data_IF_266283340769
#
_entry.id   IF_266283340769
#
_cell.length_a   1.000
_cell.length_b   1.000
_cell.length_c   1.000
_cell.angle_alpha   90.00
_cell.angle_beta   90.00
_cell.angle_gamma   90.00
#
_symmetry.space_group_name_H-M   'P 1'
#
loop_
_entity.id
_entity.type
_entity.pdbx_description
1 polymer ?
#
# COMPACT_ATOMS: atom_id res chain seq x y z
N UNK A 1 -7.70 -39.20 -20.56
CA UNK A 1 -6.32 -38.50 -19.73
C UNK A 1 -7.28 -37.40 -19.27
N UNK A 2 -7.70 -36.37 -20.35
CA UNK A 2 -8.57 -35.34 -20.14
C UNK A 2 -9.18 -35.39 -18.54
N UNK A 3 -10.04 -36.09 -18.87
CA UNK A 3 -11.44 -36.88 -17.76
C UNK A 3 -10.55 -37.02 -16.44
N UNK A 4 -8.78 -37.84 -16.20
CA UNK A 4 -8.42 -37.86 -15.11
C UNK A 4 -7.68 -36.84 -14.55
N UNK A 5 -7.30 -35.81 -15.37
CA UNK A 5 -6.54 -34.25 -14.92
C UNK A 5 -8.43 -33.81 -14.46
N UNK A 6 -9.59 -33.72 -15.05
CA UNK A 6 -10.33 -33.06 -14.34
C UNK A 6 -11.58 -33.72 -13.42
N UNK A 7 -11.07 -34.62 -12.79
CA UNK A 7 -11.38 -35.77 -11.22
C UNK A 7 -10.19 -35.08 -10.50
N UNK A 8 -9.14 -35.02 -10.80
CA UNK A 8 -8.10 -34.82 -9.96
C UNK A 8 -8.22 -33.01 -9.33
N UNK A 9 -8.40 -32.29 -10.12
CA UNK A 9 -9.38 -30.97 -9.86
C UNK A 9 -10.07 -30.71 -9.41
N UNK A 10 -11.14 -31.33 -9.63
CA UNK A 10 -11.98 -31.73 -8.66
C UNK A 10 -11.49 -31.88 -6.77
N UNK A 11 -11.14 -33.09 -6.52
CA UNK A 11 -10.63 -33.31 -5.19
C UNK A 11 -9.51 -32.32 -4.74
N UNK A 12 -8.85 -31.83 -6.04
CA UNK A 12 -8.26 -30.38 -5.08
C UNK A 12 -8.73 -29.69 -4.65
N UNK A 13 -9.99 -28.73 -5.25
CA UNK A 13 -11.20 -27.68 -5.14
C UNK A 13 -11.40 -28.20 -4.08
N UNK A 14 -11.93 -29.20 -3.63
CA UNK A 14 -12.70 -29.53 -2.40
C UNK A 14 -11.65 -29.82 -1.23
N UNK A 15 -10.89 -30.33 -1.26
CA UNK A 15 -9.32 -29.97 -0.39
C UNK A 15 -9.43 -28.62 -0.35
N UNK A 16 -9.17 -27.63 -0.56
CA UNK A 16 -9.00 -26.15 -0.93
C UNK A 16 -9.81 -25.37 -0.22
N UNK A 17 -10.95 -25.67 -1.00
CA UNK A 17 -11.96 -25.06 0.07
C UNK A 17 -12.56 -25.77 1.71
N UNK A 18 -12.05 -26.81 2.20
CA UNK A 18 -12.17 -27.49 3.38
C UNK A 18 -10.84 -26.26 4.20
N UNK A 19 -9.75 -26.77 3.50
CA UNK A 19 -8.52 -25.51 3.94
C UNK A 19 -8.69 -24.30 4.59
N UNK A 20 -9.38 -23.90 3.42
CA UNK A 20 -9.98 -22.48 3.18
C UNK A 20 -10.77 -21.87 4.50
N UNK A 21 -11.87 -23.19 4.50
CA UNK A 21 -13.23 -22.89 5.66
C UNK A 21 -12.59 -22.94 7.39
N UNK A 22 -11.05 -24.03 6.91
CA UNK A 22 -10.85 -23.75 8.27
C UNK A 22 -10.29 -22.86 8.78
N UNK A 23 -9.34 -22.04 7.72
CA UNK A 23 -8.60 -20.87 8.23
C UNK A 23 -9.40 -19.92 8.38
N UNK A 24 -10.97 -19.75 7.53
CA UNK A 24 -11.44 -18.39 7.92
C UNK A 24 -12.41 -18.70 9.29
N UNK A 25 -12.60 -19.77 9.60
CA UNK A 25 -12.94 -20.39 11.06
C UNK A 25 -11.78 -20.26 12.25
N UNK A 26 -10.91 -20.33 11.94
CA UNK A 26 -9.70 -19.65 12.81
C UNK A 26 -9.70 -18.28 13.16
N UNK A 27 -9.72 -17.65 11.65
CA UNK A 27 -9.43 -16.16 12.02
C UNK A 27 -10.63 -15.84 12.59
N UNK A 28 -11.89 -16.27 12.61
CA UNK A 28 -13.00 -15.56 13.79
C UNK A 28 -12.83 -15.95 14.54
N UNK A 29 -12.46 -16.92 15.19
CA UNK A 29 -12.33 -17.57 16.63
C UNK A 29 -10.84 -16.92 17.12
N UNK A 30 -10.34 -16.19 16.83
CA UNK A 30 -8.80 -15.31 17.03
C UNK A 30 -9.67 -14.06 17.22
N UNK A 31 -10.04 -13.41 16.14
CA UNK A 31 -11.13 -12.28 16.65
C UNK A 31 -12.36 -12.06 17.58
N UNK A 32 -12.94 -13.24 17.63
CA UNK A 32 -13.95 -12.80 19.15
C UNK A 32 -12.83 -13.43 20.86
N UNK A 33 -11.76 -14.10 20.60
CA UNK A 33 -11.02 -13.74 22.02
C UNK A 33 -10.26 -12.44 21.92
N UNK A 34 -9.61 -12.27 20.60
CA UNK A 34 -8.98 -10.46 21.07
C UNK A 34 -10.31 -9.81 21.72
N UNK A 35 -11.45 -9.57 21.22
CA UNK A 35 -12.23 -8.80 21.71
C UNK A 35 -12.97 -9.18 22.78
N UNK A 36 -12.79 -10.75 23.09
CA UNK A 36 -13.27 -11.29 24.77
C UNK A 36 -11.89 -10.91 25.75
N UNK A 37 -10.66 -10.76 25.08
CA UNK A 37 -9.88 -10.46 26.22
C UNK A 37 -9.59 -9.18 26.59
N UNK A 38 -9.73 -8.09 25.39
CA UNK A 38 -9.83 -7.24 26.07
C UNK A 38 -11.07 -6.58 27.01
N UNK A 39 -12.64 -6.93 26.71
CA UNK A 39 -13.68 -6.97 27.92
C UNK A 39 -12.95 -7.47 28.93
N UNK A 40 -12.26 -8.53 28.97
CA UNK A 40 -11.70 -9.34 30.42
C UNK A 40 -10.73 -8.25 30.87
N UNK A 41 -9.81 -7.74 30.53
CA UNK A 41 -8.86 -6.66 30.84
C UNK A 41 -9.94 -5.50 31.31
N UNK A 42 -10.92 -5.21 30.96
CA UNK A 42 -11.68 -4.40 31.26
C UNK A 42 -12.31 -4.47 32.82
N UNK A 43 -13.37 -5.59 32.22
CA UNK A 43 -13.80 -5.97 33.48
C UNK A 43 -12.64 -6.68 34.81
N UNK A 44 -11.65 -6.81 34.89
CA UNK A 44 -10.18 -7.06 35.61
C UNK A 44 -10.34 -5.72 36.65
N UNK A 45 -10.21 -4.81 35.77
CA UNK A 45 -9.74 -3.68 36.23
C UNK A 45 -11.49 -2.73 36.88
N UNK A 46 -12.27 -3.11 36.87
CA UNK A 46 -13.65 -2.54 37.39
C UNK A 46 -13.85 -4.01 38.18
N UNK A 47 -13.55 -4.42 38.37
CA UNK A 47 -13.46 -5.51 39.71
C UNK A 47 -12.50 -5.05 40.90
N UNK A 48 -10.89 -4.95 40.06
CA UNK A 48 -9.99 -4.11 41.12
C UNK A 48 -10.81 -3.15 42.05
N UNK A 49 -11.28 -2.29 41.05
CA UNK A 49 -12.36 -1.29 41.92
C UNK A 49 -13.30 -1.21 42.57
N UNK A 50 -14.20 -2.36 42.15
CA UNK A 50 -15.33 -2.47 43.20
C UNK A 50 -15.06 -3.16 44.34
N UNK A 51 -13.86 -4.10 44.54
CA UNK A 51 -13.29 -4.87 45.32
C UNK A 51 -12.59 -3.67 46.49
N UNK A 52 -11.97 -2.84 45.98
CA UNK A 52 -11.59 -1.40 46.38
C UNK A 52 -12.17 -0.83 47.54
N UNK A 53 -13.36 -0.54 46.69
CA UNK A 53 -14.92 0.44 47.16
C UNK A 53 -15.43 -0.13 48.64
N UNK A 54 -15.87 -1.97 48.17
CA UNK A 54 -16.02 -2.55 49.27
C UNK A 54 -14.97 -2.74 50.43
N UNK A 55 -13.66 -2.43 50.29
CA UNK A 55 -12.50 -2.24 51.18
C UNK A 55 -13.16 -1.26 52.06
N UNK A 56 -13.28 -0.08 51.12
CA UNK A 56 -13.07 1.31 52.18
C UNK A 56 -14.25 1.18 53.02
N UNK A 57 -15.33 0.63 52.05
CA UNK A 57 -16.68 0.34 53.31
C UNK A 57 -16.04 -0.24 54.90
N UNK A 58 -15.05 -1.09 54.64
CA UNK A 58 -14.30 -2.26 55.72
C UNK A 58 -13.53 -1.04 56.49
N UNK A 59 -13.04 -0.40 55.89
CA UNK A 59 -11.78 0.88 56.08
C UNK A 59 -12.30 1.89 56.97
N UNK A 60 -13.40 2.12 57.13
CA UNK A 60 -14.15 3.27 58.43
C UNK A 60 -14.23 2.52 59.68
N UNK A 61 -13.73 2.69 60.13
CA UNK A 61 -13.00 2.22 61.49
C UNK A 61 -14.13 2.28 62.47
N UNK A 62 -14.25 0.63 62.99
CA UNK A 62 -15.02 -0.66 63.73
C UNK A 62 -14.29 0.22 65.13
N UNK A 63 -13.44 1.46 65.27
CA UNK A 63 -13.84 2.05 66.64
C UNK A 63 -14.69 2.94 67.04
N UNK A 64 -15.54 3.29 65.79
CA UNK A 64 -16.29 4.62 65.72
C UNK A 64 -17.37 4.73 65.14
N UNK A 65 -18.37 3.50 65.74
CA UNK A 65 -19.18 2.99 65.34
C UNK A 65 -19.77 1.63 65.86
N UNK A 66 -19.47 1.74 66.99
CA UNK A 66 -19.79 0.71 68.18
C UNK A 66 -21.32 1.33 68.74
N UNK A 67 -21.25 2.31 68.65
CA UNK A 67 -22.52 3.27 69.01
C UNK A 67 -23.79 3.31 68.09
N UNK A 68 -23.60 2.57 66.86
CA UNK A 68 -25.10 2.49 66.10
C UNK A 68 -25.19 1.25 65.61
N UNK A 69 -24.71 0.06 66.36
CA UNK A 69 -24.82 -1.29 66.17
C UNK A 69 -26.24 -1.61 66.88
N UNK A 70 -27.06 -1.49 66.15
CA UNK A 70 -28.30 -2.70 65.96
C UNK A 70 -28.47 -3.11 64.37
N UNK A 71 -28.13 -3.88 63.93
CA UNK A 71 -28.94 -4.79 62.56
C UNK A 71 -29.66 -4.10 61.92
N UNK A 72 -28.98 -3.36 60.75
CA UNK A 72 -28.99 -2.65 59.78
C UNK A 72 -28.12 -2.96 58.83
N UNK A 73 -27.59 -3.82 57.91
CA UNK A 73 -26.93 -3.83 56.69
C UNK A 73 -26.83 -2.58 55.97
N UNK A 74 -26.54 -1.47 56.40
CA UNK A 74 -26.29 -0.08 55.16
C UNK A 74 -27.39 -0.14 53.96
N UNK A 75 -27.83 0.35 53.26
CA UNK A 75 -28.23 0.09 52.06
C UNK A 75 -26.96 0.14 50.76
N UNK A 76 -25.88 0.87 51.42
CA UNK A 76 -24.49 1.44 50.52
C UNK A 76 -24.00 0.21 50.54
N UNK A 77 -23.88 -0.65 51.61
CA UNK A 77 -22.73 -1.46 51.66
C UNK A 77 -23.97 -2.93 50.84
N UNK A 78 -25.05 -2.76 50.52
CA UNK A 78 -25.60 -3.99 50.00
C UNK A 78 -25.56 -3.75 48.57
N UNK A 79 -25.34 -2.00 48.04
CA UNK A 79 -25.32 -1.83 46.83
C UNK A 79 -24.09 -2.18 46.43
N UNK A 80 -23.03 -1.93 47.00
CA UNK A 80 -21.55 -1.98 46.48
C UNK A 80 -21.07 -3.44 46.76
N UNK A 81 -21.38 -4.19 47.41
CA UNK A 81 -21.17 -5.66 47.41
C UNK A 81 -22.12 -6.46 45.88
N UNK A 82 -23.29 -5.98 45.68
CA UNK A 82 -24.08 -6.52 44.38
C UNK A 82 -23.32 -6.23 42.83
N UNK A 83 -22.71 -4.59 43.33
CA UNK A 83 -22.24 -4.37 41.86
C UNK A 83 -20.59 -5.35 41.86
N UNK A 84 -19.89 -5.57 43.12
CA UNK A 84 -18.75 -6.17 42.83
C UNK A 84 -19.01 -7.63 42.42
N UNK A 85 -19.96 -8.18 43.11
CA UNK A 85 -20.82 -9.60 42.63
C UNK A 85 -20.78 -9.98 41.03
N UNK A 86 -21.83 -8.83 40.90
CA UNK A 86 -22.16 -8.39 38.85
C UNK A 86 -20.59 -8.51 38.16
N UNK A 87 -19.91 -7.75 38.42
CA UNK A 87 -18.62 -7.75 38.14
C UNK A 87 -17.85 -9.03 37.54
N UNK A 88 -17.62 -9.46 39.06
CA UNK A 88 -17.18 -10.63 39.20
C UNK A 88 -17.56 -11.81 38.57
N UNK A 89 -18.93 -11.97 38.53
CA UNK A 89 -19.84 -13.20 37.69
C UNK A 89 -19.79 -12.75 35.97
N UNK A 90 -19.58 -11.61 35.32
CA UNK A 90 -19.29 -11.11 34.21
C UNK A 90 -17.92 -11.41 33.85
N UNK A 91 -16.55 -11.14 34.92
CA UNK A 91 -15.19 -11.79 34.73
C UNK A 91 -15.26 -13.36 34.69
N UNK A 92 -15.63 -13.80 35.50
CA UNK A 92 -15.77 -15.33 35.06
C UNK A 92 -16.20 -16.28 34.16
N UNK A 93 -17.45 -15.74 33.69
CA UNK A 93 -17.70 -15.88 32.73
C UNK A 93 -17.15 -15.88 31.39
N UNK A 94 -16.55 -14.44 31.48
CA UNK A 94 -15.16 -14.05 30.07
C UNK A 94 -14.37 -15.16 30.45
N UNK A 95 -13.47 -15.44 31.35
CA UNK A 95 -12.83 -16.32 32.10
C UNK A 95 -13.09 -17.38 31.33
N UNK A 96 -14.20 -18.43 31.18
CA UNK A 96 -14.43 -19.43 30.78
C UNK A 96 -14.65 -19.10 29.89
N UNK A 97 -15.19 -18.22 28.86
CA UNK A 97 -15.40 -18.25 27.61
C UNK A 97 -14.22 -18.42 26.89
N UNK A 98 -12.84 -17.44 27.04
CA UNK A 98 -11.70 -17.70 26.80
C UNK A 98 -10.85 -18.87 26.85
N UNK A 99 -11.44 -19.54 27.76
CA UNK A 99 -10.45 -21.25 27.28
C UNK A 99 -11.46 -21.85 26.84
N UNK A 100 -12.60 -21.86 26.56
CA UNK A 100 -13.60 -22.14 24.96
C UNK A 100 -12.87 -21.71 24.03
N UNK A 101 -13.19 -20.50 23.52
CA UNK A 101 -12.32 -20.32 22.53
C UNK A 101 -10.70 -20.81 22.22
N UNK A 102 -10.08 -21.13 22.77
CA UNK A 102 -8.92 -21.50 23.05
C UNK A 102 -9.11 -22.66 23.04
N UNK A 103 -9.55 -23.61 23.28
CA UNK A 103 -9.75 -25.12 23.05
C UNK A 103 -10.18 -25.05 21.32
N UNK A 104 -10.98 -24.39 21.08
CA UNK A 104 -11.99 -24.31 19.99
C UNK A 104 -10.63 -24.20 18.91
N UNK A 105 -10.06 -23.18 18.84
CA UNK A 105 -8.60 -22.42 18.20
C UNK A 105 -7.48 -23.96 18.07
N UNK A 106 -7.46 -24.03 19.31
CA UNK A 106 -6.06 -25.62 19.33
C UNK A 106 -6.61 -26.66 18.49
N UNK A 107 -8.46 -27.48 18.57
CA UNK A 107 -8.88 -28.12 17.67
C UNK A 107 -8.86 -27.62 16.40
N UNK A 108 -8.79 -26.22 15.69
CA UNK A 108 -9.14 -26.25 14.51
C UNK A 108 -7.61 -26.35 13.73
N UNK A 109 -6.83 -25.75 14.57
CA UNK A 109 -5.44 -25.74 14.29
C UNK A 109 -4.91 -27.52 13.85
N UNK A 110 -4.92 -28.23 15.02
CA UNK A 110 -4.61 -29.76 14.53
C UNK A 110 -5.58 -30.23 13.48
N UNK A 111 -6.71 -29.67 13.04
CA UNK A 111 -7.45 -29.95 11.89
C UNK A 111 -6.82 -29.54 10.81
N UNK A 112 -6.17 -28.34 11.09
CA UNK A 112 -5.32 -28.21 9.60
C UNK A 112 -4.03 -28.27 9.65
N UNK A 113 -3.13 -29.24 10.77
CA UNK A 113 -2.17 -29.42 10.45
C UNK A 113 -2.17 -31.03 10.13
N UNK A 114 -3.06 -31.46 10.46
CA UNK A 114 -3.54 -32.72 9.86
C UNK A 114 -3.80 -33.39 9.03
N UNK A 115 -4.51 -32.39 8.52
CA UNK A 115 -5.35 -32.52 6.99
C UNK A 115 -4.40 -32.74 6.03
N UNK A 116 -3.32 -32.91 5.72
CA UNK A 116 -2.51 -32.53 4.16
C UNK A 116 -2.45 -31.66 3.67
N UNK A 117 -2.13 -30.30 4.17
CA UNK A 117 -3.26 -29.19 3.36
C UNK A 117 -1.85 -28.61 2.81
N UNK A 118 -0.53 -29.03 2.86
CA UNK A 118 0.65 -28.28 2.72
C UNK A 118 1.32 -28.07 1.44
N UNK A 119 1.11 -29.21 1.00
CA UNK A 119 1.15 -28.84 -0.71
C UNK A 119 0.20 -28.96 -1.48
N UNK A 120 -1.06 -28.30 -0.73
CA UNK A 120 -2.45 -28.21 -1.98
C UNK A 120 -1.94 -27.27 -3.16
N UNK A 121 -1.31 -25.77 -2.63
CA UNK A 121 -1.05 -25.44 -3.95
C UNK A 121 0.01 -25.60 -4.59
N UNK A 122 1.23 -26.67 -4.34
CA UNK A 122 2.36 -27.18 -5.46
C UNK A 122 1.67 -28.18 -6.24
N UNK A 123 0.36 -29.11 -5.59
CA UNK A 123 -0.67 -29.75 -6.43
C UNK A 123 -1.14 -29.34 -7.57
N UNK A 124 -1.81 -28.06 -7.21
CA UNK A 124 -2.67 -27.33 -7.92
C UNK A 124 -1.79 -26.78 -9.07
N UNK A 125 -0.44 -26.21 -8.80
CA UNK A 125 0.27 -25.67 -9.50
C UNK A 125 0.73 -26.74 -10.54
N UNK A 126 1.01 -28.13 -10.40
CA UNK A 126 1.65 -29.29 -10.98
C UNK A 126 0.05 -29.69 -11.93
N UNK A 127 -0.92 -29.16 -11.18
CA UNK A 127 -2.13 -29.92 -12.10
C UNK A 127 -2.05 -29.01 -13.28
N UNK A 128 -2.33 -28.00 -12.76
CA UNK A 128 -2.70 -26.87 -13.80
C UNK A 128 -1.70 -26.89 -14.87
N UNK A 129 -0.23 -27.40 -14.92
CA UNK A 129 1.02 -27.60 -15.60
C UNK A 129 0.24 -28.70 -16.89
N UNK A 130 -0.09 -29.82 -15.95
CA UNK A 130 -0.17 -31.14 -17.00
C UNK A 130 -1.00 -30.96 -17.43
N UNK A 131 -2.08 -30.26 -17.19
CA UNK A 131 -3.59 -29.30 -18.30
C UNK A 131 -2.97 -28.97 -19.00
N UNK A 132 -2.40 -27.68 -19.20
CA UNK A 132 -1.69 -27.06 -19.98
C UNK A 132 -1.05 -27.55 -20.88
N UNK A 133 0.02 -28.71 -20.55
CA UNK A 133 0.40 -29.40 -21.58
C UNK A 133 -0.41 -30.56 -22.73
N UNK A 134 -1.56 -31.03 -21.68
CA UNK A 134 -2.03 -31.06 -22.32
C UNK A 134 -2.75 -31.02 -23.17
N UNK A 135 -3.67 -29.93 -23.15
CA UNK A 135 -4.28 -28.98 -24.02
C UNK A 135 -3.08 -28.86 -25.51
N UNK A 136 -2.13 -28.04 -24.99
CA UNK A 136 -1.46 -27.97 -26.50
C UNK A 136 -0.86 -29.26 -27.37
N UNK A 137 -0.68 -30.62 -26.60
CA UNK A 137 -0.84 -31.45 -27.05
C UNK A 137 -1.88 -32.34 -28.41
N UNK A 138 -3.40 -31.84 -27.75
CA UNK A 138 -4.81 -32.11 -27.98
C UNK A 138 -5.32 -31.57 -28.57
N UNK A 139 -5.25 -30.13 -28.41
CA UNK A 139 -6.55 -29.22 -29.34
C UNK A 139 -5.58 -28.40 -29.87
N UNK A 140 -6.17 -28.21 -31.10
CA UNK A 140 -5.66 -26.82 -32.17
C UNK A 140 -5.90 -25.64 -31.70
N UNK A 141 -7.26 -25.43 -31.63
CA UNK A 141 -8.07 -23.92 -31.05
C UNK A 141 -7.33 -23.85 -29.70
N UNK A 142 -7.49 -24.45 -28.77
CA UNK A 142 -6.61 -23.72 -27.65
C UNK A 142 -5.48 -23.41 -27.31
N UNK A 143 -4.65 -24.13 -28.39
CA UNK A 143 -2.72 -24.11 -28.46
C UNK A 143 -3.02 -22.50 -28.78
N UNK A 144 -3.89 -22.57 -30.22
CA UNK A 144 -3.40 -20.95 -30.64
C UNK A 144 -3.98 -19.81 -29.89
N UNK A 145 -5.27 -20.28 -29.43
CA UNK A 145 -5.60 -19.46 -28.21
C UNK A 145 -4.65 -19.17 -26.79
N UNK A 146 -4.29 -19.73 -26.35
CA UNK A 146 -2.99 -20.04 -25.57
C UNK A 146 -1.92 -19.66 -25.99
N UNK A 147 -1.06 -19.98 -27.21
CA UNK A 147 0.08 -19.19 -27.49
C UNK A 147 -0.29 -17.04 -27.77
N UNK A 148 -1.51 -17.03 -28.50
CA UNK A 148 -1.85 -15.09 -28.33
C UNK A 148 -2.06 -14.80 -27.34
N UNK A 149 -2.38 -15.43 -26.38
CA UNK A 149 -2.67 -14.81 -24.48
C UNK A 149 -1.31 -15.11 -24.26
N UNK A 150 -0.25 -16.27 -23.96
CA UNK A 150 1.12 -15.63 -23.55
C UNK A 150 1.75 -14.49 -24.16
N UNK A 151 2.21 -14.43 -25.91
CA UNK A 151 2.34 -13.64 -26.46
C UNK A 151 1.81 -12.14 -25.87
N UNK A 152 0.59 -11.74 -25.80
CA UNK A 152 -0.32 -10.54 -25.36
C UNK A 152 0.58 -10.35 -23.99
N UNK A 153 0.06 -11.73 -22.71
CA UNK A 153 0.62 -11.48 -21.69
C UNK A 153 2.02 -10.88 -21.46
N UNK A 154 3.43 -11.30 -22.34
CA UNK A 154 4.96 -10.76 -22.21
C UNK A 154 4.59 -9.35 -23.14
N UNK A 155 3.58 -9.08 -24.03
CA UNK A 155 3.89 -7.89 -24.51
C UNK A 155 3.32 -6.53 -23.27
N UNK A 156 2.41 -6.88 -22.69
CA UNK A 156 1.48 -6.40 -21.54
C UNK A 156 2.75 -6.17 -20.34
N UNK A 157 3.12 -6.68 -19.55
CA UNK A 157 4.33 -7.40 -18.92
C UNK A 157 5.88 -6.13 -18.94
N UNK A 158 5.47 -6.09 -20.72
CA UNK A 158 6.51 -5.07 -20.92
C UNK A 158 6.94 -3.81 -21.12
N UNK A 159 5.21 -3.72 -21.69
CA UNK A 159 4.58 -2.32 -21.31
C UNK A 159 4.76 -2.13 -19.82
N UNK A 160 4.08 -2.65 -19.24
CA UNK A 160 4.01 -2.16 -17.41
C UNK A 160 5.06 -1.64 -17.19
N UNK A 161 6.60 -2.71 -17.19
CA UNK A 161 7.61 -2.40 -17.09
C UNK A 161 8.06 -0.95 -16.84
N UNK A 162 8.58 -0.46 -18.30
CA UNK A 162 8.83 0.26 -19.20
C UNK A 162 7.47 1.40 -18.62
N UNK A 163 6.75 1.72 -18.42
CA UNK A 163 5.63 2.67 -18.18
C UNK A 163 5.72 2.89 -16.24
N UNK A 164 6.12 2.06 -15.49
CA UNK A 164 6.89 2.36 -14.00
C UNK A 164 7.73 2.94 -14.14
N UNK A 165 9.31 2.22 -15.37
CA UNK A 165 10.69 3.27 -15.54
C UNK A 165 9.99 4.58 -15.34
N UNK A 166 9.40 4.92 -16.34
CA UNK A 166 9.20 6.19 -16.37
C UNK A 166 8.26 7.14 -16.01
N UNK A 167 7.52 6.33 -14.96
CA UNK A 167 6.86 7.28 -13.93
C UNK A 167 7.53 7.63 -12.84
N UNK A 168 8.49 6.68 -12.80
CA UNK A 168 10.01 6.71 -11.44
C UNK A 168 10.70 7.94 -12.30
N UNK A 169 11.37 8.19 -13.42
CA UNK A 169 12.14 8.78 -13.85
C UNK A 169 11.07 10.13 -13.77
N UNK A 170 9.78 10.61 -14.19
CA UNK A 170 8.95 11.59 -14.53
C UNK A 170 8.63 11.94 -12.65
N UNK A 171 8.69 11.28 -11.89
CA UNK A 171 8.41 12.12 -10.54
C UNK A 171 10.22 12.35 -10.03
N UNK A 172 11.56 11.87 -10.56
CA UNK A 172 12.66 12.05 -10.27
C UNK A 172 12.97 13.31 -10.79
N UNK A 173 12.11 14.21 -12.00
CA UNK A 173 12.51 14.96 -12.42
C UNK A 173 11.56 16.49 -11.91
N UNK A 174 10.35 15.34 -11.81
CA UNK A 174 9.43 16.88 -11.03
C UNK A 174 10.02 17.59 -9.29
N UNK A 175 11.00 16.41 -8.49
CA UNK A 175 11.28 16.63 -7.75
C UNK A 175 12.48 17.58 -8.08
N UNK A 176 13.31 17.73 -9.29
CA UNK A 176 14.54 18.43 -9.33
C UNK A 176 14.30 19.43 -10.22
N UNK A 177 13.16 19.71 -10.51
CA UNK A 177 12.44 20.99 -11.02
C UNK A 177 12.25 21.78 -9.87
N UNK A 178 11.53 21.07 -8.89
CA UNK A 178 11.01 22.45 -7.54
C UNK A 178 12.14 22.55 -7.13
N UNK A 179 13.49 21.57 -6.64
CA UNK A 179 15.07 21.93 -6.22
C UNK A 179 15.50 23.16 -6.77
N UNK A 180 15.09 23.45 -8.02
CA UNK A 180 15.96 24.04 -8.88
C UNK A 180 15.27 25.73 -8.88
N UNK A 181 13.76 25.61 -9.01
CA UNK A 181 12.79 26.18 -9.07
C UNK A 181 12.95 27.27 -6.84
N UNK A 182 12.81 26.42 -5.89
CA UNK A 182 13.34 27.03 -4.86
C UNK A 182 14.61 27.47 -4.60
N UNK A 183 15.61 27.33 -5.03
CA UNK A 183 17.00 27.70 -5.00
C UNK A 183 16.92 29.64 -5.96
N UNK A 184 16.12 29.21 -7.15
CA UNK A 184 16.27 30.47 -7.95
C UNK A 184 15.32 31.28 -6.98
N UNK A 185 14.27 30.98 -6.78
CA UNK A 185 13.08 31.86 -5.57
C UNK A 185 14.45 32.39 -4.42
N UNK A 186 15.07 31.54 -3.68
CA UNK A 186 16.37 32.21 -2.87
C UNK A 186 17.12 33.30 -3.47
N UNK A 187 17.59 33.02 -4.71
CA UNK A 187 18.37 33.95 -5.08
C UNK A 187 18.00 35.00 -5.63
N UNK A 188 16.42 35.15 -5.83
CA UNK A 188 15.83 36.03 -6.68
C UNK A 188 15.70 36.94 -5.38
N UNK A 189 14.96 36.61 -3.83
CA UNK A 189 15.00 37.37 -2.94
C UNK A 189 16.19 37.97 -2.13
N UNK A 190 17.46 37.29 -2.66
CA UNK A 190 18.61 38.06 -2.30
C UNK A 190 18.96 39.23 -2.93
N UNK A 191 18.62 39.47 -4.62
CA UNK A 191 19.34 40.10 -5.74
C UNK A 191 18.40 41.26 -5.04
N UNK A 192 17.16 41.29 -5.04
CA UNK A 192 16.30 42.32 -4.23
C UNK A 192 16.85 43.27 -3.34
N UNK A 193 17.00 42.44 -2.14
CA UNK A 193 18.13 43.36 -0.83
C UNK A 193 18.68 43.81 -1.40
N UNK A 194 19.54 43.87 -2.36
CA UNK A 194 21.38 44.27 -2.70
C UNK A 194 20.77 46.14 -3.32
N UNK A 195 19.38 45.68 -4.20
CA UNK A 195 19.31 47.05 -4.60
C UNK A 195 18.52 48.15 -3.85
N UNK A 196 18.00 47.82 -2.08
CA UNK A 196 17.52 48.13 -1.59
C UNK A 196 18.37 49.24 -0.25
N UNK A 197 19.47 48.34 -0.30
CA UNK A 197 20.35 48.92 1.11
C UNK A 197 21.95 48.79 0.76
N UNK A 198 22.60 49.21 -0.50
CA UNK A 198 23.67 49.92 -0.61
C UNK A 198 24.83 48.79 -0.72
N UNK A 199 25.29 47.96 -1.62
CA UNK A 199 26.09 46.81 -1.56
C UNK A 199 27.34 46.91 -0.81
N UNK A 200 27.97 46.13 -0.17
CA UNK A 200 29.44 45.75 0.04
C UNK A 200 29.84 44.49 -0.36
N UNK A 201 31.20 44.38 -0.21
CA UNK A 201 32.19 43.39 -0.33
C UNK A 201 31.90 42.17 0.10
N UNK A 202 31.10 42.26 1.03
CA UNK A 202 30.48 40.80 1.61
C UNK A 202 29.15 40.22 0.91
N UNK A 203 28.47 41.23 0.32
CA UNK A 203 27.20 40.60 -0.31
C UNK A 203 27.85 40.05 -2.21
N UNK A 204 28.90 40.85 -2.35
CA UNK A 204 29.57 39.99 -3.42
C UNK A 204 29.83 38.12 -3.39
N UNK A 205 30.34 38.18 -2.33
CA UNK A 205 30.69 37.12 -1.87
C UNK A 205 29.70 35.42 -2.17
N UNK A 206 28.48 35.87 -0.85
CA UNK A 206 26.90 35.21 -0.85
C UNK A 206 26.63 35.03 -2.13
N UNK A 207 26.42 36.19 -3.02
CA UNK A 207 25.89 36.04 -4.24
C UNK A 207 26.30 34.80 -5.23
N UNK A 208 27.94 35.17 -4.72
CA UNK A 208 28.80 33.37 -6.27
C UNK A 208 28.62 32.14 -5.22
N UNK A 209 28.04 32.22 -4.62
CA UNK A 209 28.10 30.63 -3.79
C UNK A 209 26.19 30.61 -3.78
N UNK A 210 25.34 31.33 -3.55
CA UNK A 210 24.03 30.74 -4.07
C UNK A 210 23.80 30.88 -5.55
N UNK A 211 24.44 31.67 -5.84
CA UNK A 211 24.02 31.76 -7.95
C UNK A 211 24.57 30.02 -8.28
N UNK A 212 25.87 29.74 -8.04
CA UNK A 212 26.70 28.56 -8.18
C UNK A 212 25.73 27.41 -7.76
N UNK A 213 24.90 27.39 -6.25
CA UNK A 213 24.52 26.29 -6.30
C UNK A 213 23.13 26.44 -6.70
N UNK A 214 22.15 27.57 -7.59
CA UNK A 214 21.28 27.21 -8.44
C UNK A 214 21.52 26.67 -9.71
N UNK A 215 23.08 26.67 -9.90
CA UNK A 215 23.42 25.89 -11.32
C UNK A 215 23.36 24.78 -11.29
N UNK A 216 23.97 24.03 -10.11
CA UNK A 216 23.88 22.68 -9.96
C UNK A 216 22.53 22.18 -9.93
N UNK A 217 21.39 22.60 -8.94
CA UNK A 217 20.05 22.17 -9.07
C UNK A 217 19.33 22.37 -10.41
N UNK A 218 19.96 23.47 -11.20
CA UNK A 218 19.38 23.70 -12.66
C UNK A 218 19.64 22.28 -13.45
N UNK A 219 21.11 21.96 -13.41
CA UNK A 219 21.73 21.02 -14.02
C UNK A 219 21.10 19.49 -13.77
N UNK A 220 20.69 19.18 -12.46
CA UNK A 220 20.26 18.03 -11.79
C UNK A 220 18.62 17.96 -12.42
N UNK A 221 18.15 19.33 -12.66
CA UNK A 221 17.12 19.24 -13.46
C UNK A 221 17.06 18.54 -14.68
N UNK A 222 17.79 18.98 -15.25
CA UNK A 222 18.50 19.00 -16.64
C UNK A 222 18.70 17.52 -17.06
N UNK A 223 19.18 16.42 -15.92
CA UNK A 223 19.62 15.48 -16.28
C UNK A 223 18.55 14.65 -15.76
N UNK A 224 17.80 15.05 -14.98
CA UNK A 224 16.78 14.19 -14.69
C UNK A 224 15.86 13.69 -15.67
N UNK A 225 15.16 15.36 -16.53
CA UNK A 225 14.42 15.27 -17.90
C UNK A 225 15.11 14.59 -18.86
N UNK A 226 16.29 14.38 -19.36
CA UNK A 226 16.94 13.70 -19.91
C UNK A 226 16.51 12.02 -19.80
N UNK A 227 16.96 12.09 -18.49
CA UNK A 227 15.97 10.77 -18.43
C UNK A 227 14.60 10.10 -18.25
N UNK A 228 13.78 11.08 -18.02
CA UNK A 228 12.63 10.98 -17.99
C UNK A 228 12.03 10.65 -19.35
N UNK A 229 12.83 11.41 -20.56
CA UNK A 229 12.56 11.55 -21.97
C UNK A 229 13.07 10.21 -22.17
N UNK A 230 13.94 9.79 -22.19
CA UNK A 230 14.72 8.22 -22.75
C UNK A 230 13.29 6.99 -22.30
N UNK A 231 13.43 7.45 -21.15
CA UNK A 231 12.02 6.20 -20.41
C UNK A 231 10.80 6.22 -21.40
N UNK A 232 10.73 7.84 -21.78
CA UNK A 232 9.06 7.80 -22.13
C UNK A 232 9.16 7.27 -24.09
N UNK A 233 10.68 7.06 -24.31
CA UNK A 233 10.98 6.70 -25.35
C UNK A 233 11.11 5.32 -25.58
N UNK A 234 11.15 4.72 -24.24
CA UNK A 234 11.28 3.39 -24.44
C UNK A 234 9.46 2.80 -24.06
N UNK A 235 8.86 3.93 -23.60
CA UNK A 235 7.51 3.42 -23.09
C UNK A 235 7.04 3.24 -24.54
N UNK A 236 6.83 4.47 -25.39
CA UNK A 236 6.26 5.03 -27.07
C UNK A 236 6.97 3.22 -27.46
N UNK A 237 7.90 2.86 -27.93
CA UNK A 237 8.31 2.17 -28.40
C UNK A 237 7.29 0.70 -28.35
N UNK A 238 7.46 0.56 -27.04
CA UNK A 238 6.59 -0.64 -26.15
C UNK A 238 5.07 -0.50 -26.87
N UNK A 239 4.75 0.69 -26.82
CA UNK A 239 2.96 0.70 -26.98
C UNK A 239 2.60 0.57 -28.64
N UNK A 240 3.63 1.18 -29.02
CA UNK A 240 3.24 1.22 -30.69
C UNK A 240 3.77 -0.08 -31.40
N UNK A 241 4.11 -1.21 -30.76
CA UNK A 241 4.18 -2.55 -31.22
C UNK A 241 3.04 -3.29 -30.45
N UNK A 242 1.57 -2.85 -29.83
CA UNK A 242 1.12 -3.70 -28.96
C UNK A 242 -0.11 -3.42 -29.17
N UNK A 243 -0.57 -1.96 -29.22
CA UNK A 243 -2.09 -1.68 -29.16
C UNK A 243 -2.06 -0.63 -30.07
N UNK A 244 -3.24 -0.60 -30.96
CA UNK A 244 -3.76 0.13 -31.86
C UNK A 244 -4.78 1.01 -30.76
N UNK A 245 -3.90 2.12 -30.15
CA UNK A 245 -4.72 3.12 -29.16
C UNK A 245 -4.15 4.27 -29.94
N UNK A 246 -4.89 5.31 -29.83
CA UNK A 246 -4.34 6.58 -30.50
C UNK A 246 -3.28 7.00 -30.10
N UNK A 247 -2.44 7.35 -31.19
CA UNK A 247 -1.14 7.63 -31.21
C UNK A 247 -0.61 8.74 -30.05
N UNK A 248 -0.38 8.04 -28.59
CA UNK A 248 -0.23 9.06 -27.39
C UNK A 248 0.39 9.66 -27.62
N UNK A 249 0.28 11.39 -27.53
CA UNK A 249 0.84 12.67 -27.43
C UNK A 249 1.51 12.57 -25.79
N UNK A 250 2.73 12.17 -25.87
CA UNK A 250 3.90 12.05 -24.93
C UNK A 250 4.51 13.15 -25.61
N UNK A 251 4.24 14.13 -25.42
CA UNK A 251 4.96 15.31 -25.78
C UNK A 251 6.46 15.16 -26.07
N UNK A 252 6.88 15.73 -26.80
CA UNK A 252 8.63 16.02 -26.75
C UNK A 252 8.74 17.09 -26.17
N UNK A 253 8.89 17.21 -24.90
CA UNK A 253 9.27 18.61 -24.20
C UNK A 253 10.66 19.47 -24.27
N UNK A 254 11.54 18.37 -25.18
CA UNK A 254 13.01 18.47 -25.40
C UNK A 254 13.33 19.86 -26.37
N UNK A 255 12.74 20.37 -27.05
CA UNK A 255 13.07 20.93 -28.17
C UNK A 255 12.92 22.20 -27.53
N UNK A 256 11.86 22.65 -26.49
CA UNK A 256 11.66 24.21 -26.15
C UNK A 256 12.22 24.39 -24.59
N UNK A 257 12.23 23.32 -24.23
CA UNK A 257 12.94 23.45 -22.55
C UNK A 257 14.50 23.34 -22.59
N UNK A 258 15.26 22.69 -23.67
CA UNK A 258 16.76 22.70 -23.53
C UNK A 258 16.95 23.90 -23.89
N UNK A 259 16.59 24.48 -25.16
CA UNK A 259 17.44 25.88 -25.51
C UNK A 259 17.01 26.85 -25.45
N UNK A 260 15.88 27.21 -24.88
CA UNK A 260 15.66 28.62 -24.16
C UNK A 260 15.25 28.48 -22.49
N UNK A 261 15.11 28.18 -22.14
CA UNK A 261 15.28 28.26 -20.35
C UNK A 261 16.68 28.51 -19.80
N UNK A 262 17.43 27.67 -19.88
CA UNK A 262 18.95 27.34 -19.40
C UNK A 262 20.03 28.31 -20.03
N UNK A 263 19.42 28.99 -21.44
CA UNK A 263 20.36 29.98 -22.25
C UNK A 263 20.44 31.53 -21.78
N UNK A 264 18.66 31.50 -21.34
CA UNK A 264 18.13 32.65 -20.69
C UNK A 264 18.39 32.90 -19.45
N UNK A 265 18.48 31.93 -18.52
CA UNK A 265 18.91 32.08 -17.11
C UNK A 265 20.35 32.24 -16.94
N UNK A 266 21.34 31.71 -17.78
CA UNK A 266 22.89 32.25 -17.95
C UNK A 266 23.15 33.57 -18.07
N UNK A 267 22.03 34.19 -18.69
CA UNK A 267 21.67 35.91 -18.80
C UNK A 267 21.22 36.31 -17.13
N UNK A 268 22.19 36.85 -16.70
CA UNK A 268 21.74 37.03 -15.36
C UNK A 268 20.98 38.09 -15.01
N UNK A 269 20.31 38.62 -16.03
CA UNK A 269 18.81 39.68 -15.79
C UNK A 269 17.46 39.06 -16.03
N UNK A 270 17.43 37.16 -16.57
CA UNK A 270 16.42 36.89 -17.04
C UNK A 270 15.57 35.74 -15.56
N UNK A 271 16.11 35.97 -14.48
CA UNK A 271 15.71 34.84 -13.80
C UNK A 271 13.84 34.73 -13.50
N UNK A 272 13.08 35.93 -13.32
CA UNK A 272 11.89 36.03 -13.62
C UNK A 272 11.52 34.77 -14.55
N UNK A 273 12.08 35.46 -15.74
CA UNK A 273 12.09 34.28 -16.91
C UNK A 273 12.21 32.87 -17.17
N UNK A 274 13.04 32.48 -15.89
CA UNK A 274 14.02 31.12 -16.42
C UNK A 274 12.57 30.54 -14.96
N UNK A 275 11.79 31.09 -14.14
CA UNK A 275 10.98 30.19 -13.45
C UNK A 275 9.70 30.13 -13.63
N UNK A 276 9.51 31.36 -14.77
CA UNK A 276 7.93 30.99 -15.48
C UNK A 276 8.07 29.51 -16.15
N UNK A 277 9.56 29.33 -16.83
CA UNK A 277 9.11 28.34 -17.75
C UNK A 277 9.54 27.18 -17.12
N UNK A 278 9.78 27.23 -15.96
CA UNK A 278 10.22 25.58 -14.84
C UNK A 278 8.72 25.51 -14.23
N UNK A 279 8.03 26.26 -14.20
CA UNK A 279 6.53 25.89 -13.90
C UNK A 279 6.06 25.15 -14.62
N UNK A 280 6.06 26.22 -16.10
CA UNK A 280 5.39 25.20 -17.40
C UNK A 280 6.09 24.13 -17.29
N UNK A 281 7.10 23.66 -16.84
CA UNK A 281 7.85 22.08 -17.56
C UNK A 281 7.61 21.79 -16.38
N UNK A 282 7.30 21.82 -15.10
CA UNK A 282 6.30 21.11 -13.88
C UNK A 282 4.98 20.38 -14.21
N UNK A 283 4.47 21.41 -14.76
CA UNK A 283 2.99 21.02 -15.32
C UNK A 283 2.62 20.24 -16.68
N UNK A 284 3.84 20.47 -17.95
CA UNK A 284 4.37 19.36 -18.80
C UNK A 284 4.21 18.26 -18.04
N UNK A 285 5.20 18.04 -17.21
CA UNK A 285 5.70 16.69 -16.43
C UNK A 285 4.58 16.07 -15.73
N UNK A 286 3.75 16.67 -14.75
CA UNK A 286 2.50 16.76 -13.95
C UNK A 286 1.66 15.90 -15.38
N UNK A 287 1.37 16.94 -16.45
CA UNK A 287 0.32 15.98 -17.15
C UNK A 287 0.57 14.40 -18.00
N UNK A 288 2.37 14.53 -17.99
CA UNK A 288 2.53 13.05 -18.58
C UNK A 288 2.53 11.84 -17.72
N UNK A 289 2.62 12.39 -16.47
CA UNK A 289 2.83 11.78 -15.20
C UNK A 289 1.24 11.02 -15.48
N UNK A 290 0.14 11.82 -15.22
CA UNK A 290 -1.28 11.72 -15.29
C UNK A 290 -1.82 10.29 -16.33
N UNK A 291 -1.05 11.13 -17.54
CA UNK A 291 -1.56 10.01 -18.45
C UNK A 291 -0.96 8.54 -18.64
N UNK A 292 0.49 8.50 -18.36
CA UNK A 292 1.71 7.48 -18.01
C UNK A 292 0.29 6.54 -16.63
N UNK A 293 -0.20 7.62 -15.82
CA UNK A 293 -0.54 6.42 -14.45
C UNK A 293 -2.04 6.22 -14.77
N UNK A 294 -2.78 6.64 -15.94
CA UNK A 294 -3.91 6.21 -16.43
C UNK A 294 -3.27 4.73 -17.64
N UNK A 295 -2.30 5.10 -18.05
CA UNK A 295 -1.69 3.69 -18.85
C UNK A 295 -1.35 2.80 -18.28
N UNK A 296 -0.79 2.97 -16.74
CA UNK A 296 -0.75 1.47 -16.15
C UNK A 296 -1.84 1.01 -15.42
N UNK A 297 -2.71 1.52 -15.48
CA UNK A 297 -4.18 1.27 -14.99
C UNK A 297 -4.97 0.29 -15.81
N UNK A 298 -4.74 1.49 -17.45
CA UNK A 298 -5.31 0.29 -18.19
C UNK A 298 -4.60 -1.30 -18.18
N UNK A 299 -3.33 -1.31 -18.69
CA UNK A 299 -2.33 -2.25 -18.54
C UNK A 299 -2.47 -3.56 -17.79
N UNK A 300 -2.60 -2.84 -16.24
CA UNK A 300 -3.25 -3.97 -15.61
C UNK A 300 -4.13 -4.67 -15.72
N UNK A 301 -5.44 -3.58 -15.65
CA UNK A 301 -6.79 -4.39 -16.26
C UNK A 301 -6.48 -5.52 -17.38
N UNK A 302 -5.83 -4.95 -18.48
CA UNK A 302 -5.83 -6.02 -19.76
C UNK A 302 -5.09 -6.80 -18.81
N UNK A 303 -3.73 -7.27 -18.25
CA UNK A 303 -3.46 -7.84 -17.57
C UNK A 303 -3.79 -9.31 -16.84
N UNK A 304 -4.75 -8.57 -15.75
CA UNK A 304 -6.20 -9.36 -15.32
C UNK A 304 -7.10 -9.81 -16.06
N UNK A 305 -7.36 -9.41 -17.02
CA UNK A 305 -8.33 -9.78 -17.96
C UNK A 305 -7.33 -10.87 -19.15
N UNK A 306 -6.35 -11.21 -19.01
CA UNK A 306 -5.81 -12.29 -19.90
C UNK A 306 -5.07 -13.45 -19.08
N UNK A 307 -4.69 -13.11 -17.65
CA UNK A 307 -4.99 -13.93 -16.45
C UNK A 307 -5.73 -14.67 -16.10
N UNK A 308 -6.96 -14.03 -16.23
CA UNK A 308 -8.64 -14.52 -16.35
C UNK A 308 -9.01 -15.55 -17.11
N UNK A 309 -8.55 -14.68 -18.52
CA UNK A 309 -8.77 -15.97 -19.96
C UNK A 309 -7.76 -17.30 -20.14
N UNK A 310 -6.59 -17.01 -19.59
CA UNK A 310 -5.49 -18.61 -19.40
C UNK A 310 -6.44 -19.18 -18.56
N UNK A 311 -6.61 -18.44 -17.57
CA UNK A 311 -7.11 -19.26 -16.04
C UNK A 311 -8.26 -20.27 -16.66
N UNK A 312 -9.20 -19.56 -17.50
CA UNK A 312 -10.38 -19.84 -17.74
C UNK A 312 -10.24 -21.06 -18.63
N UNK A 313 -9.18 -21.30 -19.74
CA UNK A 313 -8.84 -21.85 -20.44
C UNK A 313 -8.55 -23.61 -19.88
N UNK A 314 -7.23 -23.31 -18.69
CA UNK A 314 -6.49 -23.94 -18.60
C UNK A 314 -7.38 -24.98 -17.24
N UNK A 315 -8.06 -24.16 -16.55
CA UNK A 315 -9.25 -24.70 -15.62
C UNK A 315 -10.82 -25.37 -16.28
N UNK A 316 -10.49 -25.12 -17.45
CA UNK A 316 -12.61 -25.40 -18.10
C UNK A 316 -12.44 -27.11 -17.96
#
# INVERSE_FOLDING_TARGET
MWQHLQEQQAQLIVKKNERNRLQRKQASLQTQWLELEAVRKDLEKALTKEQKDVLKLDKFSLSNLVSQWKGTMNEKRKKEIAEAAEVELKYNEAEKTLKDLQNDIEIVKSEIETGDYSLIDQHWTSLMQEKEQWLYANTLDDRQELENLYKNRANLESMQKEIEEALIAGKDALSALEQAKSELDSASALSTWDTFLGGGIFVTAMKHSSLNSSQDYIHLAQKALRRFETELMDVKNVVTGVIQVDRSNFMTFTDYFFDNIFTDWMIHSQINTSKDRLDETMHQVEDVLEKLSTKASEVESELENVRHKLKSIIEM
#
